data_IF_027886887081
#
_entry.id   IF_027886887081
#
_cell.length_a   1.000
_cell.length_b   1.000
_cell.length_c   1.000
_cell.angle_alpha   90.00
_cell.angle_beta   90.00
_cell.angle_gamma   90.00
#
_symmetry.space_group_name_H-M   'P 1'
#
loop_
_entity.id
_entity.type
_entity.pdbx_description
1 polymer ?
#
# COMPACT_ATOMS: atom_id res chain seq x y z
N UNK A 1 17.98 -3.95 5.07
CA UNK A 1 17.25 -4.82 3.56
C UNK A 1 17.41 -4.70 2.58
N UNK A 2 18.36 -3.95 1.78
CA UNK A 2 19.34 -4.49 0.99
C UNK A 2 18.26 -3.48 -0.65
N UNK A 3 17.38 -3.35 -0.12
CA UNK A 3 16.95 -2.82 -1.57
C UNK A 3 16.70 -0.71 -1.27
N UNK A 4 16.53 -0.63 -3.22
CA UNK A 4 16.90 0.84 -3.36
C UNK A 4 15.43 1.67 -3.96
N UNK A 5 14.97 2.88 -2.62
CA UNK A 5 13.61 3.43 -3.00
C UNK A 5 13.59 4.10 -4.16
N UNK A 6 12.52 3.24 -5.04
CA UNK A 6 12.03 4.42 -6.30
C UNK A 6 12.03 5.65 -6.39
N UNK A 7 11.10 6.44 -5.59
CA UNK A 7 10.68 7.25 -4.78
C UNK A 7 10.15 7.68 -3.57
N UNK A 8 9.95 8.93 -3.50
CA UNK A 8 9.03 9.39 -2.06
C UNK A 8 8.36 9.60 -2.26
N UNK A 9 6.99 9.58 -1.57
CA UNK A 9 5.61 10.16 -2.13
C UNK A 9 4.70 10.49 -0.82
N UNK A 10 4.29 11.41 -0.36
CA UNK A 10 3.57 11.55 0.85
C UNK A 10 1.96 11.75 -0.06
N UNK A 11 1.30 11.24 0.42
CA UNK A 11 -0.27 11.87 0.26
C UNK A 11 -0.82 13.05 1.18
N UNK A 12 -0.21 12.84 2.63
CA UNK A 12 -0.83 14.15 3.14
C UNK A 12 -1.83 13.28 4.02
N UNK A 13 -2.84 14.41 5.23
CA UNK A 13 -3.34 13.90 5.95
C UNK A 13 -4.67 13.31 6.21
N UNK A 14 -4.73 13.19 4.82
CA UNK A 14 -6.36 12.58 4.16
C UNK A 14 -5.93 11.49 2.71
N UNK A 15 -6.42 10.99 3.01
CA UNK A 15 -5.93 9.60 1.89
C UNK A 15 -7.35 9.33 1.59
N UNK A 16 -8.19 10.26 0.74
CA UNK A 16 -9.21 9.54 -0.06
C UNK A 16 -8.80 8.62 -1.35
N UNK A 17 -9.86 8.31 -1.58
CA UNK A 17 -9.34 7.25 -3.14
C UNK A 17 -8.85 7.98 -4.01
N UNK A 18 -9.53 9.01 -4.67
CA UNK A 18 -8.81 10.06 -5.50
C UNK A 18 -7.34 9.77 -5.45
N UNK A 19 -6.88 10.46 -4.29
CA UNK A 19 -5.82 11.02 -4.09
C UNK A 19 -5.13 9.54 -3.93
N UNK A 20 -5.17 8.49 -3.50
CA UNK A 20 -4.37 7.11 -3.67
C UNK A 20 -4.30 6.61 -4.82
N UNK A 21 -5.31 7.10 -5.68
CA UNK A 21 -5.55 6.92 -7.28
C UNK A 21 -4.27 7.62 -7.69
N UNK A 22 -4.51 8.99 -7.49
CA UNK A 22 -3.67 9.60 -8.57
C UNK A 22 -1.92 9.19 -7.97
N UNK A 23 -1.75 9.50 -6.26
CA UNK A 23 -0.13 8.09 -5.79
C UNK A 23 -0.29 7.24 -7.03
N UNK A 24 -0.96 6.18 -6.85
CA UNK A 24 -0.59 4.97 -7.54
C UNK A 24 -0.17 5.25 -9.27
N UNK A 25 -0.94 6.07 -9.82
CA UNK A 25 -0.62 6.80 -11.26
C UNK A 25 0.77 7.59 -11.35
N UNK A 26 1.21 8.22 -10.31
CA UNK A 26 2.54 8.76 -10.05
C UNK A 26 3.38 8.13 -9.98
N UNK A 27 3.28 6.92 -8.97
CA UNK A 27 4.42 5.62 -8.50
C UNK A 27 4.70 5.00 -9.96
N UNK A 28 3.64 4.89 -10.33
CA UNK A 28 3.26 3.57 -12.05
C UNK A 28 4.36 4.45 -12.65
N UNK A 29 4.35 5.68 -12.83
CA UNK A 29 5.16 6.16 -13.97
C UNK A 29 6.93 5.74 -13.98
N UNK A 30 7.10 5.76 -12.73
CA UNK A 30 8.23 5.39 -12.82
C UNK A 30 9.10 3.79 -12.48
N UNK A 31 8.05 2.85 -12.91
CA UNK A 31 7.65 1.69 -13.22
C UNK A 31 8.66 0.71 -12.11
N UNK A 32 7.92 0.98 -10.85
CA UNK A 32 8.60 0.35 -9.79
C UNK A 32 8.55 -0.88 -9.98
N UNK A 33 9.40 -1.91 -8.96
CA UNK A 33 9.46 -3.70 -8.98
C UNK A 33 8.25 -4.13 -7.85
N UNK A 34 8.18 -3.26 -7.13
CA UNK A 34 6.96 -3.38 -5.82
C UNK A 34 6.49 -2.14 -4.98
N UNK A 35 5.57 -1.76 -4.86
CA UNK A 35 5.15 -0.94 -3.48
C UNK A 35 5.17 -1.02 -2.12
N UNK A 36 5.83 -0.04 -1.58
CA UNK A 36 5.32 -0.45 0.30
C UNK A 36 4.42 0.95 0.25
N UNK A 37 2.96 0.57 1.06
CA UNK A 37 2.40 1.66 1.31
C UNK A 37 2.28 1.41 2.93
N UNK A 38 2.81 2.36 3.43
CA UNK A 38 2.42 2.56 4.75
C UNK A 38 1.41 3.70 5.65
N UNK A 39 0.80 3.62 5.90
CA UNK A 39 -0.46 4.28 6.80
C UNK A 39 -0.73 4.56 7.92
N UNK A 40 -0.42 4.95 8.47
CA UNK A 40 -1.24 5.88 10.16
C UNK A 40 -2.36 6.30 10.08
N UNK A 41 -3.52 5.16 10.41
CA UNK A 41 -4.99 5.61 10.23
C UNK A 41 -5.14 7.08 10.99
N UNK A 42 -4.17 7.90 12.14
CA UNK A 42 -4.56 9.12 12.69
C UNK A 42 -6.10 9.30 12.89
N UNK A 43 -6.78 9.95 12.61
CA UNK A 43 -7.81 10.14 12.62
C UNK A 43 -8.72 9.47 11.49
N UNK A 44 -8.60 9.23 10.44
CA UNK A 44 -8.93 8.04 9.57
C UNK A 44 -8.96 6.30 10.32
N UNK A 45 -10.03 6.04 9.80
CA UNK A 45 -9.76 4.51 10.30
C UNK A 45 -9.39 3.57 8.88
N UNK A 46 -8.82 2.43 9.32
CA UNK A 46 -8.00 1.68 9.11
C UNK A 46 -8.72 0.66 7.48
N UNK A 47 -9.68 0.34 8.09
CA UNK A 47 -11.16 -0.15 6.65
C UNK A 47 -11.31 1.07 5.61
N UNK A 48 -11.64 2.37 6.36
CA UNK A 48 -11.95 3.09 5.05
C UNK A 48 -10.67 3.35 3.87
N UNK A 49 -9.96 3.53 4.85
CA UNK A 49 -8.08 3.54 3.62
C UNK A 49 -8.15 2.35 2.86
N UNK A 50 -7.95 1.01 3.67
CA UNK A 50 -7.99 -0.40 3.50
C UNK A 50 -8.53 -0.23 1.98
N UNK A 51 -10.15 -0.30 2.13
CA UNK A 51 -11.18 0.40 0.60
C UNK A 51 -10.91 1.18 -0.08
N UNK A 52 -10.54 2.26 0.23
CA UNK A 52 -9.60 3.33 -0.36
C UNK A 52 -8.70 2.21 -1.60
N UNK A 53 -7.36 2.25 -1.30
CA UNK A 53 -6.12 1.57 -1.50
C UNK A 53 -6.38 -0.14 -2.15
N UNK A 54 -7.72 -0.88 -1.98
CA UNK A 54 -8.23 -1.89 -3.17
C UNK A 54 -8.78 -1.27 -4.13
N UNK A 55 -9.72 -0.14 -3.97
CA UNK A 55 -10.67 0.34 -5.22
C UNK A 55 -9.24 1.04 -6.36
N UNK A 56 -8.70 2.10 -5.86
CA UNK A 56 -7.61 2.83 -6.30
C UNK A 56 -6.42 1.84 -7.00
N UNK A 57 -6.24 0.65 -6.52
CA UNK A 57 -4.76 -0.21 -7.25
C UNK A 57 -6.15 -1.02 -8.02
N UNK A 58 -7.52 -1.74 -8.43
CA UNK A 58 -8.39 -1.79 -9.26
C UNK A 58 -8.34 -0.96 -10.31
N UNK A 59 -8.93 0.52 -9.90
CA UNK A 59 -8.67 1.28 -11.39
C UNK A 59 -7.25 0.98 -12.15
N UNK A 60 -6.64 1.10 -10.97
CA UNK A 60 -4.95 1.86 -12.11
C UNK A 60 -4.69 0.77 -12.34
N UNK A 61 -5.17 -1.03 -12.15
CA UNK A 61 -4.92 -2.03 -12.84
C UNK A 61 -3.62 -2.49 -12.63
N UNK A 62 -3.68 -2.79 -11.18
CA UNK A 62 -2.16 -2.51 -10.54
C UNK A 62 -1.41 -4.32 -10.32
N UNK A 63 -0.30 -4.28 -11.19
CA UNK A 63 0.43 -5.39 -11.54
C UNK A 63 1.29 -5.74 -10.71
N UNK A 64 2.23 -4.68 -10.08
CA UNK A 64 3.28 -4.72 -9.24
C UNK A 64 3.23 -5.33 -7.65
N UNK A 65 4.06 -6.14 -7.06
CA UNK A 65 3.38 -6.71 -5.72
C UNK A 65 2.88 -5.31 -4.85
N UNK A 66 2.06 -5.41 -3.90
CA UNK A 66 1.70 -4.31 -3.11
C UNK A 66 2.11 -4.90 -1.48
N UNK A 67 2.39 -4.04 -1.28
CA UNK A 67 2.91 -4.54 0.45
C UNK A 67 2.48 -3.47 1.23
N UNK A 68 1.29 -3.73 1.96
CA UNK A 68 0.64 -2.29 3.20
C UNK A 68 0.62 -3.02 4.38
N UNK A 69 1.14 -1.53 5.07
CA UNK A 69 1.58 -2.33 6.07
C UNK A 69 0.24 -0.57 6.71
N UNK A 70 -0.78 -1.32 8.13
CA UNK A 70 -1.72 -0.46 8.37
C UNK A 70 -1.49 -0.52 9.97
N UNK A 71 -1.62 0.96 10.49
CA UNK A 71 -1.72 1.64 11.85
C UNK A 71 -2.62 2.27 12.46
N UNK A 72 -3.58 1.64 13.24
CA UNK A 72 -4.82 2.68 14.41
C UNK A 72 -5.82 1.87 14.06
N UNK A 73 -6.86 3.47 14.24
CA UNK A 73 -7.97 2.09 14.45
C UNK A 73 -8.52 1.28 13.59
N UNK A 74 -9.30 0.52 13.76
CA UNK A 74 -9.58 -0.59 12.85
C UNK A 74 -8.41 -1.72 12.08
N UNK A 75 -7.77 -1.31 12.41
CA UNK A 75 -6.76 -2.17 11.97
C UNK A 75 -7.11 -3.94 11.16
N UNK A 76 -7.22 -4.22 12.13
CA UNK A 76 -7.82 -6.04 11.75
C UNK A 76 -9.16 -5.89 10.61
N UNK A 77 -10.01 -5.30 10.91
CA UNK A 77 -11.13 -4.78 9.43
C UNK A 77 -10.26 -4.56 8.48
N UNK A 78 -9.41 -3.54 8.78
CA UNK A 78 -8.22 -3.12 7.29
C UNK A 78 -7.78 -4.06 7.00
N UNK A 79 -7.12 -5.08 7.61
CA UNK A 79 -6.38 -6.30 7.24
C UNK A 79 -6.99 -7.48 6.19
N UNK A 80 -8.24 -7.13 6.70
CA UNK A 80 -9.20 -8.35 6.45
C UNK A 80 -9.94 -8.11 4.63
N UNK A 81 -10.07 -6.60 5.02
CA UNK A 81 -10.44 -6.12 3.48
C UNK A 81 -9.47 -6.10 2.21
N UNK A 82 -7.52 -5.90 2.89
CA UNK A 82 -7.01 -6.53 1.80
C UNK A 82 -6.97 -7.54 1.74
N UNK A 83 -6.67 -8.39 2.45
CA UNK A 83 -7.02 -10.18 2.15
C UNK A 83 -7.63 -10.59 1.09
N UNK A 84 -9.07 -9.97 1.22
CA UNK A 84 -10.39 -10.63 0.84
C UNK A 84 -10.58 -9.81 -0.46
N UNK A 85 -9.56 -8.89 -0.93
CA UNK A 85 -9.59 -8.23 -2.01
C UNK A 85 -9.21 -8.66 -3.66
N UNK A 86 -8.90 -10.06 -3.37
CA UNK A 86 -7.85 -10.76 -4.20
C UNK A 86 -7.22 -10.22 -5.12
N UNK A 87 -6.38 -9.15 -4.62
CA UNK A 87 -5.22 -8.29 -5.32
C UNK A 87 -4.27 -8.86 -4.96
N UNK A 88 -2.94 -8.72 -5.30
CA UNK A 88 -1.82 -9.50 -4.93
C UNK A 88 -1.22 -8.43 -3.77
N UNK A 89 -1.91 -8.64 -2.47
CA UNK A 89 -1.67 -7.27 -1.58
C UNK A 89 -0.91 -8.51 -0.13
N UNK A 90 0.41 -8.27 -0.08
CA UNK A 90 0.85 -8.32 1.30
C UNK A 90 0.77 -7.72 2.44
N UNK A 91 -0.28 -8.33 3.51
CA UNK A 91 0.23 -7.58 4.85
C UNK A 91 0.96 -7.52 5.50
N UNK A 92 1.62 -6.52 6.24
CA UNK A 92 2.64 -6.36 6.91
C UNK A 92 1.92 -5.66 8.23
N UNK A 93 3.07 -6.21 9.48
CA UNK A 93 2.47 -5.74 10.21
C UNK A 93 3.46 -4.87 11.12
N UNK A 94 5.25 -3.90 11.25
CA UNK A 94 5.68 -3.00 11.18
C UNK A 94 6.30 -2.88 9.89
N UNK A 95 6.98 -1.38 10.12
CA UNK A 95 7.66 -1.07 9.01
C UNK A 95 9.36 -2.19 9.12
N UNK A 96 9.32 -2.47 9.46
CA UNK A 96 10.25 -3.62 9.44
C UNK A 96 10.05 -4.69 8.65
N UNK A 97 9.19 -5.30 9.17
CA UNK A 97 8.22 -6.43 8.07
C UNK A 97 7.95 -5.89 6.43
N UNK A 98 7.40 -4.93 6.89
CA UNK A 98 6.79 -4.08 5.52
C UNK A 98 8.09 -3.90 4.35
N UNK A 99 9.30 -3.28 4.77
CA UNK A 99 10.48 -3.32 4.25
C UNK A 99 11.09 -4.67 3.75
N UNK A 100 11.39 -5.80 4.71
CA UNK A 100 11.69 -6.87 4.50
C UNK A 100 10.58 -7.82 3.05
N UNK A 101 9.55 -7.70 3.29
CA UNK A 101 8.50 -8.17 2.31
C UNK A 101 8.65 -7.31 1.09
N UNK A 102 8.63 -6.40 1.03
CA UNK A 102 8.85 -5.37 0.16
C UNK A 102 10.01 -5.43 -0.93
N UNK A 103 11.36 -5.73 -0.29
CA UNK A 103 12.66 -6.08 -0.54
C UNK A 103 12.42 -7.33 -1.78
N UNK A 104 11.82 -8.41 -0.99
CA UNK A 104 11.97 -9.52 -1.11
C UNK A 104 10.61 -9.82 -2.65
N UNK A 105 9.78 -9.20 -2.32
CA UNK A 105 8.88 -8.75 -3.42
C UNK A 105 9.66 -8.23 -4.47
N UNK A 106 10.53 -7.29 -4.64
CA UNK A 106 10.92 -6.60 -5.74
C UNK A 106 11.75 -7.66 -6.13
N UNK A 107 12.16 -8.51 -5.55
CA UNK A 107 13.26 -9.35 -6.54
C UNK A 107 12.93 -10.62 -6.71
N UNK A 108 11.58 -10.89 -6.74
CA UNK A 108 10.85 -12.01 -7.40
C UNK A 108 10.19 -11.78 -8.78
N UNK A 109 10.62 -11.02 -9.33
CA UNK A 109 10.06 -9.98 -10.71
C UNK A 109 11.45 -10.00 -11.49
#
# INVERSE_FOLDING_TARGET
YGGEPANFLDVGGSATTERVTAAFKIILADKPAAILVNIFGGIMKCDVIANGVVAAAREVGLKVPLVVRLEGTNVEQGRRILAESGLTIIPATSLQDGAEKVVQAARGN
#
